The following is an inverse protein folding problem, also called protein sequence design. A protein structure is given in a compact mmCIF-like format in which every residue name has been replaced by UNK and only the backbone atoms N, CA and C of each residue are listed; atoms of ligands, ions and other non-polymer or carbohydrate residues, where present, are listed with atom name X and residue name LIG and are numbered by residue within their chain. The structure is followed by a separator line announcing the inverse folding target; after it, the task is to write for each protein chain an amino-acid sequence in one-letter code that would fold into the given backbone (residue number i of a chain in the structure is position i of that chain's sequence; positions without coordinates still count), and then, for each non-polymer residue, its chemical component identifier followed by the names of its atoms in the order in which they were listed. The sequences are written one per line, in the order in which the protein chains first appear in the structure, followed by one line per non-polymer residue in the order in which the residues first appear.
data_IF_100405779792
#
_entry.id   IF_100405779792
#
_cell.length_a   1.000
_cell.length_b   1.000
_cell.length_c   1.000
_cell.angle_alpha   90.00
_cell.angle_beta   90.00
_cell.angle_gamma   90.00
#
_symmetry.space_group_name_H-M   'P 1'
#
loop_
_entity.id
_entity.type
_entity.pdbx_description
1 polymer ?
#
# COMPACT_ATOMS: atom_id res chain seq x y z
N UNK A 1 16.24 2.09 -4.82
CA UNK A 1 16.68 2.46 -3.11
C UNK A 1 15.71 1.98 -2.46
N UNK A 2 16.34 1.44 -1.66
CA UNK A 2 14.94 0.71 -0.53
C UNK A 2 14.75 1.53 0.38
N UNK A 3 13.78 1.27 0.76
CA UNK A 3 13.24 2.28 2.10
C UNK A 3 13.12 1.70 3.32
N UNK A 4 14.00 2.11 4.06
CA UNK A 4 14.34 2.05 5.32
C UNK A 4 12.75 2.15 6.18
N UNK A 5 11.86 1.56 6.44
CA UNK A 5 10.42 1.47 7.10
C UNK A 5 10.92 1.18 8.10
N UNK A 6 9.90 2.08 9.40
CA UNK A 6 10.35 1.72 11.06
C UNK A 6 9.18 0.86 11.30
N UNK A 7 9.33 -0.54 11.58
CA UNK A 7 8.16 -1.32 12.21
C UNK A 7 7.96 -0.76 13.73
N UNK A 8 8.42 -0.01 14.36
CA UNK A 8 7.62 0.88 15.47
C UNK A 8 6.73 1.67 14.89
N UNK A 9 6.43 2.68 14.18
CA UNK A 9 5.97 3.46 13.85
C UNK A 9 5.05 2.86 12.42
N UNK A 10 4.81 1.78 11.95
CA UNK A 10 4.28 1.34 11.45
C UNK A 10 3.04 0.82 12.38
N UNK A 11 3.39 0.08 13.49
CA UNK A 11 2.34 -0.35 14.46
C UNK A 11 1.61 0.25 15.04
N UNK A 12 1.56 1.58 15.63
CA UNK A 12 1.39 2.66 15.98
C UNK A 12 -0.70 2.84 15.71
N UNK A 13 -0.40 2.83 14.37
CA UNK A 13 -2.27 2.65 13.94
C UNK A 13 -2.79 0.86 13.34
N UNK A 14 -1.84 -0.26 13.96
CA UNK A 14 -2.30 -1.32 13.43
C UNK A 14 -3.43 -1.71 13.28
N UNK A 15 -4.32 -0.96 14.25
CA UNK A 15 -5.53 -1.56 14.62
C UNK A 15 -6.82 -1.04 13.38
N UNK A 16 -6.29 0.26 12.58
CA UNK A 16 -6.97 0.91 11.51
C UNK A 16 -6.67 -0.01 9.94
N UNK A 17 -5.09 -0.10 10.12
CA UNK A 17 -4.89 -1.18 9.06
C UNK A 17 -4.97 -2.51 8.44
N UNK A 18 -5.53 -3.22 9.87
CA UNK A 18 -5.89 -4.62 9.83
C UNK A 18 -7.16 -4.89 9.08
N UNK A 19 -8.44 -3.54 9.54
CA UNK A 19 -9.61 -3.55 9.14
C UNK A 19 -9.39 -4.09 7.48
N UNK A 20 -8.97 -3.16 6.67
CA UNK A 20 -9.18 -2.92 5.41
C UNK A 20 -8.41 -4.42 4.59
N UNK A 21 -7.47 -4.61 5.64
CA UNK A 21 -6.79 -6.36 4.83
C UNK A 21 -7.68 -7.27 5.13
N UNK A 22 -8.73 -7.28 6.28
CA UNK A 22 -9.65 -8.17 6.53
C UNK A 22 -10.93 -8.38 5.01
N UNK A 23 -11.66 -6.91 4.73
CA UNK A 23 -12.55 -6.29 4.24
C UNK A 23 -12.13 -6.95 2.22
N UNK A 24 -10.48 -6.87 2.31
CA UNK A 24 -10.16 -7.35 1.20
C UNK A 24 -10.11 -8.89 0.79
N UNK A 25 -9.58 -9.52 2.04
CA UNK A 25 -9.28 -11.11 1.77
C UNK A 25 -11.16 -11.48 1.99
N UNK A 26 -12.15 -11.08 2.11
CA UNK A 26 -13.67 -10.98 2.69
C UNK A 26 -13.87 -11.45 1.03
N UNK A 27 -13.16 -10.45 -0.11
CA UNK A 27 -13.64 -10.53 -1.29
C UNK A 27 -13.07 -12.05 -2.20
N UNK A 28 -12.25 -12.69 -1.69
CA UNK A 28 -11.99 -14.15 -1.97
C UNK A 28 -12.88 -14.60 -1.94
N UNK A 29 -12.56 -15.49 -3.09
CA UNK A 29 -14.10 -16.30 -3.21
C UNK A 29 -13.63 -18.33 -3.01
N UNK A 30 -14.06 -18.80 -1.77
CA UNK A 30 -13.78 -19.97 -1.62
C UNK A 30 -14.59 -21.30 -2.44
N UNK A 31 -14.67 -21.11 -3.93
CA UNK A 31 -14.98 -21.98 -4.48
C UNK A 31 -14.20 -22.82 -5.62
N UNK A 32 -12.92 -22.27 -4.94
CA UNK A 32 -11.56 -23.23 -5.50
C UNK A 32 -10.39 -23.40 -4.64
N UNK A 33 -10.24 -24.16 -4.02
CA UNK A 33 -9.15 -24.59 -3.00
C UNK A 33 -7.68 -23.40 -3.58
N UNK A 34 -7.22 -23.19 -2.18
CA UNK A 34 -6.09 -22.30 -2.43
C UNK A 34 -4.80 -22.84 -1.61
N UNK A 35 -4.32 -23.57 -2.68
CA UNK A 35 -2.93 -24.29 -2.45
C UNK A 35 -1.53 -23.72 -2.08
N UNK A 36 -1.34 -22.79 -3.10
CA UNK A 36 -0.40 -21.75 -3.51
C UNK A 36 -0.48 -20.38 -3.44
N UNK A 37 -0.09 -19.65 -2.69
CA UNK A 37 -0.14 -17.74 -2.68
C UNK A 37 1.44 -17.56 -2.69
N UNK A 38 0.86 -15.96 -2.92
CA UNK A 38 1.94 -15.31 -3.10
C UNK A 38 1.30 -14.09 -2.39
N UNK A 39 2.22 -13.12 -1.73
CA UNK A 39 1.54 -11.75 -0.78
C UNK A 39 3.11 -10.80 -1.18
N UNK A 40 2.30 -10.10 -2.48
CA UNK A 40 3.40 -9.27 -2.94
C UNK A 40 3.55 -7.88 -2.34
N UNK A 41 4.91 -7.73 -1.09
CA UNK A 41 5.13 -5.91 -0.53
C UNK A 41 3.98 -6.98 1.25
N UNK A 42 4.76 -7.99 1.66
CA UNK A 42 4.42 -8.32 2.75
C UNK A 42 4.93 -8.09 3.54
N UNK A 43 5.90 -6.69 3.86
CA UNK A 43 5.86 -6.34 5.23
C UNK A 43 6.23 -7.09 6.54
N UNK A 44 5.91 -6.92 7.34
CA UNK A 44 6.51 -7.34 8.95
C UNK A 44 5.48 -9.08 8.69
N UNK A 45 4.79 -9.78 7.88
CA UNK A 45 4.76 -11.53 7.31
C UNK A 45 3.44 -11.59 7.97
N UNK A 46 2.71 -10.49 9.00
CA UNK A 46 1.67 -10.68 9.97
C UNK A 46 0.54 -11.07 9.18
N UNK A 47 0.12 -10.09 8.55
CA UNK A 47 -0.92 -10.16 8.16
C UNK A 47 -0.90 -11.78 6.64
N UNK A 48 0.22 -11.50 6.01
CA UNK A 48 0.77 -12.67 5.26
C UNK A 48 0.33 -14.26 5.57
N UNK A 49 0.80 -14.02 7.44
CA UNK A 49 0.53 -15.32 7.78
C UNK A 49 -0.55 -15.45 8.80
N UNK A 50 -1.82 -14.01 8.65
CA UNK A 50 -3.38 -14.34 8.78
C UNK A 50 -4.03 -14.84 7.71
N UNK A 51 -3.55 -14.36 6.63
CA UNK A 51 -3.77 -15.30 5.42
C UNK A 51 -3.88 -16.72 4.71
N UNK A 52 -2.53 -16.93 5.61
CA UNK A 52 -2.73 -18.35 5.39
C UNK A 52 -2.97 -18.95 6.39
N UNK A 53 -3.26 -18.98 7.53
CA UNK A 53 -4.22 -19.38 8.29
C UNK A 53 -5.29 -19.36 8.22
N UNK A 54 -6.42 -18.50 7.99
CA UNK A 54 -7.40 -17.99 7.31
C UNK A 54 -8.28 -18.77 6.59
N UNK A 55 -7.23 -19.22 5.33
CA UNK A 55 -8.00 -19.73 4.34
C UNK A 55 -7.10 -21.62 3.95
N UNK A 56 -6.17 -21.76 5.26
CA UNK A 56 -5.69 -23.21 5.38
C UNK A 56 -5.08 -23.11 3.76
N UNK A 57 -3.54 -22.26 3.25
CA UNK A 57 -2.90 -22.45 2.39
C UNK A 57 -1.98 -23.14 2.27
N UNK A 58 -1.78 -23.90 1.88
CA UNK A 58 -0.37 -25.13 2.00
C UNK A 58 0.53 -24.39 1.69
N UNK A 59 0.89 -23.37 0.58
CA UNK A 59 2.45 -22.86 0.32
C UNK A 59 2.43 -21.75 0.12
N UNK A 60 2.80 -20.94 0.87
CA UNK A 60 2.99 -19.11 0.99
C UNK A 60 4.04 -18.67 1.20
N UNK A 61 4.50 -17.82 -0.19
CA UNK A 61 5.77 -17.04 -0.23
C UNK A 61 5.16 -15.58 0.22
N UNK A 62 5.62 -14.83 1.05
CA UNK A 62 5.40 -13.08 1.15
C UNK A 62 6.92 -12.35 0.01
N UNK A 63 6.23 -11.64 -0.58
CA UNK A 63 7.88 -10.82 -0.83
C UNK A 63 7.80 -9.62 -0.45
N UNK A 64 9.04 -9.11 -0.28
CA UNK A 64 9.23 -7.79 0.53
C UNK A 64 10.53 -6.95 -0.10
N UNK A 65 10.80 -6.01 -0.45
CA UNK A 65 12.20 -5.28 -1.16
C UNK A 65 13.15 -4.79 0.40
N UNK A 66 12.18 -4.80 1.61
CA UNK A 66 12.52 -4.26 2.46
C UNK A 66 13.72 -5.27 3.51
N UNK A 67 14.95 -5.32 3.72
CA UNK A 67 15.84 -6.44 4.72
C UNK A 67 14.90 -5.92 5.81
N UNK A 68 14.70 -4.83 6.39
CA UNK A 68 14.18 -4.40 8.41
C UNK A 68 12.90 -5.40 7.92
N UNK A 69 11.42 -5.49 7.25
CA UNK A 69 10.62 -6.22 6.86
C UNK A 69 10.55 -7.07 7.19
N UNK A 70 11.57 -7.77 6.47
CA UNK A 70 11.95 -9.23 6.33
C UNK A 70 12.24 -9.88 7.54
N UNK A 71 13.50 -8.89 7.87
CA UNK A 71 13.81 -9.43 9.36
C UNK A 71 12.53 -9.84 10.50
N UNK A 72 11.51 -8.54 10.60
CA UNK A 72 10.42 -9.13 11.21
C UNK A 72 9.81 -9.98 10.80
N UNK A 73 9.60 -10.02 9.65
CA UNK A 73 8.51 -11.59 9.26
C UNK A 73 8.86 -12.69 9.59
N UNK A 74 10.57 -12.94 9.52
CA UNK A 74 11.02 -14.15 10.08
C UNK A 74 10.36 -14.76 11.00
N UNK A 75 9.50 -14.00 12.09
CA UNK A 75 8.96 -15.11 13.31
C UNK A 75 7.57 -15.35 12.66
N UNK A 76 7.30 -15.23 12.05
CA UNK A 76 6.35 -15.75 10.96
C UNK A 76 6.68 -17.03 9.98
N UNK A 77 7.51 -17.27 10.16
CA UNK A 77 8.38 -18.61 8.90
C UNK A 77 7.84 -19.85 9.61
N UNK A 78 7.24 -20.58 8.57
CA UNK A 78 6.86 -22.05 8.85
C UNK A 78 6.95 -22.71 7.48
N UNK A 79 6.98 -24.24 8.34
CA UNK A 79 6.59 -24.98 7.09
C UNK A 79 5.55 -24.37 6.14
N UNK A 80 5.38 -24.41 4.80
CA UNK A 80 4.62 -23.70 3.99
C UNK A 80 4.19 -22.23 3.79
N UNK A 81 5.06 -21.42 4.90
CA UNK A 81 5.68 -20.01 5.34
C UNK A 81 6.98 -19.33 4.89
N UNK A 82 6.91 -18.63 3.88
CA UNK A 82 8.30 -18.40 3.54
C UNK A 82 8.46 -16.80 3.33
N UNK A 83 9.33 -15.96 3.52
CA UNK A 83 9.37 -14.84 2.90
C UNK A 83 10.87 -14.66 2.32
N UNK A 84 11.07 -13.57 1.11
CA UNK A 84 11.76 -13.57 0.71
C UNK A 84 12.24 -11.93 -0.22
N UNK A 85 13.35 -11.83 -0.08
CA UNK A 85 13.65 -10.43 -0.28
C UNK A 85 13.61 -10.38 -2.15
N UNK A 86 13.00 -9.37 -2.80
CA UNK A 86 12.46 -8.52 -4.07
C UNK A 86 11.68 -7.97 -3.95
N UNK A 87 11.75 -7.63 -5.88
CA UNK A 87 10.70 -6.38 -6.26
C UNK A 87 9.81 -6.95 -6.94
N UNK A 88 8.47 -6.53 -6.35
CA UNK A 88 7.01 -6.88 -6.79
C UNK A 88 6.50 -6.44 -7.91
N UNK A 89 7.35 -5.38 -8.35
CA UNK A 89 7.24 -4.82 -10.04
C UNK A 89 8.20 -5.57 -10.91
N UNK A 90 8.96 -6.26 -10.45
CA UNK A 90 9.86 -7.01 -11.54
C UNK A 90 9.28 -8.79 -11.18
N UNK A 91 8.30 -9.13 -10.63
CA UNK A 91 8.08 -10.43 -10.09
C UNK A 91 7.00 -11.25 -10.78
N UNK A 92 7.84 -12.52 -11.43
CA UNK A 92 6.96 -13.21 -12.25
C UNK A 92 6.89 -15.04 -11.43
N UNK A 93 6.11 -15.31 -11.78
CA UNK A 93 5.77 -16.73 -11.73
C UNK A 93 5.34 -17.69 -13.00
N UNK A 94 5.40 -19.12 -12.86
CA UNK A 94 4.84 -20.07 -14.19
C UNK A 94 3.51 -19.81 -14.22
N UNK A 95 2.60 -19.52 -13.79
CA UNK A 95 0.93 -19.85 -14.04
C UNK A 95 0.48 -20.27 -13.05
N UNK A 96 0.90 -21.02 -11.94
CA UNK A 96 0.64 -22.13 -10.81
C UNK A 96 0.48 -21.69 -9.79
N UNK A 97 -0.19 -20.45 -9.14
CA UNK A 97 -0.47 -19.42 -7.98
C UNK A 97 -2.11 -19.43 -8.04
N UNK A 98 -3.03 -20.09 -6.84
CA UNK A 98 -3.79 -20.03 -7.10
C UNK A 98 -4.62 -18.54 -6.46
N UNK A 99 -3.49 -17.82 -5.83
CA UNK A 99 -3.92 -16.56 -5.14
C UNK A 99 -2.75 -15.75 -5.52
N UNK A 100 -2.83 -14.27 -6.09
CA UNK A 100 -1.73 -13.42 -5.63
C UNK A 100 -2.46 -12.31 -4.88
N UNK A 101 -2.16 -11.47 -4.08
CA UNK A 101 -2.30 -10.78 -3.15
C UNK A 101 -1.30 -9.91 -2.80
N UNK A 102 -1.36 -8.48 -3.01
CA UNK A 102 -0.97 -7.12 -2.49
C UNK A 102 -1.77 -6.24 -1.61
N UNK A 103 -1.63 -5.86 -0.43
CA UNK A 103 -1.87 -4.99 0.59
C UNK A 103 -1.06 -3.90 0.64
N UNK A 104 -1.75 -2.75 0.05
CA UNK A 104 -1.17 -1.46 0.38
C UNK A 104 0.71 -1.45 -0.21
N UNK A 105 1.01 -2.31 -1.24
CA UNK A 105 2.01 -2.23 -1.88
C UNK A 105 2.61 -1.78 -2.81
N UNK A 106 1.19 -1.91 -3.84
CA UNK A 106 1.20 -1.50 -5.67
C UNK A 106 1.29 0.11 -5.61
N UNK A 107 0.83 0.68 -4.85
CA UNK A 107 1.01 2.17 -4.96
C UNK A 107 2.63 2.88 -5.21
N UNK A 108 3.59 1.99 -4.89
CA UNK A 108 4.82 2.28 -4.71
C UNK A 108 5.60 1.98 -6.05
N UNK A 109 4.63 1.07 -6.97
CA UNK A 109 5.26 0.45 -8.01
C UNK A 109 4.45 1.44 -9.07
N UNK A 110 5.80 1.77 -10.52
CA UNK A 110 5.03 2.04 -11.70
C UNK A 110 4.70 1.16 -12.67
N UNK A 111 3.46 1.87 -13.74
CA UNK A 111 3.17 0.98 -14.75
C UNK A 111 2.33 -0.24 -14.47
N UNK A 112 1.32 0.01 -13.65
CA UNK A 112 0.41 -0.79 -13.09
C UNK A 112 -0.09 -1.92 -14.38
N UNK A 113 -0.47 -1.58 -15.20
CA UNK A 113 -0.79 -2.34 -16.49
C UNK A 113 0.32 -3.30 -16.67
N UNK A 114 1.53 -3.32 -16.82
CA UNK A 114 2.41 -4.10 -17.09
C UNK A 114 2.33 -5.19 -15.78
N UNK A 115 2.26 -4.61 -14.69
CA UNK A 115 2.56 -5.08 -13.03
C UNK A 115 1.50 -6.19 -13.06
N UNK A 116 0.64 -5.35 -13.22
CA UNK A 116 -0.52 -6.35 -13.25
C UNK A 116 -0.72 -7.63 -14.16
N UNK A 117 -0.30 -7.21 -15.39
CA UNK A 117 -0.30 -8.52 -16.08
C UNK A 117 0.24 -9.30 -15.70
N UNK A 118 1.77 -9.25 -15.61
CA UNK A 118 2.75 -10.29 -14.57
C UNK A 118 2.08 -10.85 -13.65
N UNK A 119 1.69 -10.46 -12.91
CA UNK A 119 0.68 -10.59 -12.20
C UNK A 119 -0.68 -12.06 -12.42
N UNK A 120 -1.52 -11.66 -12.91
CA UNK A 120 -2.37 -12.09 -13.82
C UNK A 120 -1.38 -13.75 -14.51
N UNK A 121 -0.79 -13.71 -15.12
CA UNK A 121 0.21 -14.42 -15.74
C UNK A 121 0.63 -15.48 -14.81
N UNK A 122 0.84 -15.03 -13.85
CA UNK A 122 1.42 -16.08 -12.06
C UNK A 122 0.56 -16.61 -11.89
N UNK A 123 -1.25 -16.69 -11.95
CA UNK A 123 -2.27 -17.08 -11.39
C UNK A 123 -2.30 -18.12 -12.31
N UNK A 124 -2.29 -19.60 -12.16
CA UNK A 124 -3.17 -20.60 -12.48
C UNK A 124 -4.41 -20.16 -12.83
N UNK A 125 -5.22 -21.47 -14.16
CA UNK A 125 -6.30 -20.98 -14.63
C UNK A 125 -7.50 -21.14 -12.77
N UNK A 126 -7.93 -20.15 -13.22
CA UNK A 126 -9.24 -19.87 -12.35
C UNK A 126 -8.49 -19.03 -10.92
N UNK A 127 -7.56 -18.80 -11.26
CA UNK A 127 -6.65 -17.86 -9.90
C UNK A 127 -7.67 -16.98 -9.54
N UNK A 128 -7.45 -15.99 -8.76
CA UNK A 128 -7.55 -14.84 -7.87
C UNK A 128 -6.05 -14.06 -7.73
N UNK A 129 -6.82 -12.48 -8.17
CA UNK A 129 -5.87 -11.64 -7.72
C UNK A 129 -7.03 -10.62 -6.85
N UNK A 130 -5.95 -10.55 -5.73
CA UNK A 130 -6.61 -9.49 -4.39
C UNK A 130 -5.69 -7.85 -4.24
N UNK A 131 -6.20 -7.27 -4.62
CA UNK A 131 -5.03 -5.92 -4.20
C UNK A 131 -6.03 -4.76 -3.43
N UNK A 132 -5.24 -4.02 -2.48
CA UNK A 132 -5.36 -2.99 -2.10
C UNK A 132 -4.62 -1.79 -2.18
N UNK A 133 -5.05 -0.89 -2.29
CA UNK A 133 -4.41 0.04 -2.67
C UNK A 133 -5.03 1.50 -2.12
N UNK A 134 -4.13 2.84 -1.30
CA UNK A 134 -4.66 4.11 -0.97
C UNK A 134 -5.45 4.81 -2.08
N UNK A 135 -6.17 5.25 -2.03
CA UNK A 135 -6.76 6.47 -2.99
C UNK A 135 -7.11 7.60 -2.12
N UNK A 136 -5.97 8.43 -1.84
CA UNK A 136 -5.82 9.72 -1.18
C UNK A 136 -5.26 10.99 -1.75
N UNK A 137 -4.48 10.48 -2.66
CA UNK A 137 -3.64 11.86 -3.16
C UNK A 137 -4.55 13.25 -3.15
N UNK A 138 -5.96 13.17 -3.10
CA UNK A 138 -6.32 14.55 -2.88
C UNK A 138 -6.51 15.16 -1.67
N UNK A 139 -6.44 14.26 -0.35
CA UNK A 139 -7.08 14.59 0.39
C UNK A 139 -5.79 15.69 1.34
N UNK A 140 -6.18 16.58 2.20
CA UNK A 140 -5.57 17.68 2.35
C UNK A 140 -4.08 17.13 2.90
N UNK A 141 -4.07 16.80 3.97
CA UNK A 141 -2.81 15.95 3.74
C UNK A 141 -1.56 15.86 2.64
N UNK A 142 -2.42 15.29 1.81
CA UNK A 142 -1.25 15.18 0.85
C UNK A 142 -1.44 16.57 -0.43
N UNK A 143 -2.00 17.01 -0.54
CA UNK A 143 -2.01 18.48 -1.27
C UNK A 143 -1.37 19.38 -0.49
N UNK A 144 -1.34 19.63 1.13
CA UNK A 144 -1.02 20.47 1.57
C UNK A 144 0.83 20.05 1.68
N UNK A 145 1.25 18.52 1.66
CA UNK A 145 2.20 18.36 1.88
C UNK A 145 3.32 18.87 0.32
N UNK A 146 2.50 18.31 -1.05
CA UNK A 146 2.80 18.88 -2.42
C UNK A 146 2.94 20.56 -2.41
N UNK A 147 2.02 21.04 -1.57
CA UNK A 147 1.63 23.08 -1.53
C UNK A 147 3.31 23.24 -0.91
N UNK A 148 3.53 22.80 0.44
CA UNK A 148 4.88 23.26 0.81
C UNK A 148 6.22 22.50 0.42
N UNK A 149 6.04 21.68 -0.38
CA UNK A 149 7.03 21.22 -1.40
C UNK A 149 7.67 21.59 -2.42
N UNK A 150 6.44 22.73 -2.83
CA UNK A 150 6.20 23.71 -4.29
C UNK A 150 6.79 25.20 -3.63
N UNK A 151 6.88 24.90 -2.45
CA UNK A 151 7.27 26.90 -1.79
C UNK A 151 8.74 26.99 -2.04
N UNK A 152 8.73 28.17 -2.87
CA UNK A 152 10.69 28.54 -3.05
C UNK A 152 11.46 28.47 -1.85
N UNK A 153 10.81 28.49 -0.38
CA UNK A 153 11.49 28.07 0.84
C UNK A 153 12.13 26.97 0.86
N UNK A 154 11.15 26.09 0.77
CA UNK A 154 11.90 24.58 0.08
C UNK A 154 12.28 23.91 -1.12
N UNK A 155 11.67 24.05 -1.97
CA UNK A 155 11.80 23.76 -3.41
C UNK A 155 13.53 23.92 -3.58
N UNK A 156 14.42 24.94 -3.34
CA UNK A 156 15.19 24.42 -3.53
C UNK A 156 16.36 23.82 -2.93
N UNK A 157 16.14 23.25 -1.89
CA UNK A 157 16.47 22.36 -0.88
C UNK A 157 16.53 21.13 -1.40
N UNK A 158 15.39 20.58 -2.44
CA UNK A 158 16.14 19.33 -2.84
C UNK A 158 16.33 19.21 -4.00
N UNK A 159 17.16 20.39 -4.48
CA UNK A 159 18.12 20.39 -5.48
C UNK A 159 17.69 20.08 -6.66
N UNK A 160 18.47 20.11 -8.01
CA UNK A 160 18.16 19.62 -9.63
C UNK A 160 16.56 18.50 -9.45
N UNK A 161 17.18 17.65 -8.98
CA UNK A 161 15.84 16.41 -8.91
C UNK A 161 14.33 17.17 -8.80
N UNK A 162 13.90 18.12 -7.90
CA UNK A 162 13.07 18.42 -7.34
C UNK A 162 12.55 17.77 -6.43
N UNK A 163 10.88 18.09 -5.71
CA UNK A 163 10.56 17.34 -4.37
C UNK A 163 10.15 16.19 -5.48
N UNK A 164 10.26 15.17 -4.85
CA UNK A 164 9.80 13.76 -4.59
C UNK A 164 8.36 13.33 -4.79
N UNK A 165 7.97 12.56 -6.41
CA UNK A 165 6.52 12.67 -6.39
C UNK A 165 5.68 12.35 -5.06
N UNK A 166 4.70 12.35 -5.06
CA UNK A 166 3.49 11.41 -4.25
C UNK A 166 3.34 10.07 -4.93
N UNK A 167 3.88 8.69 -4.72
CA UNK A 167 3.25 7.34 -5.42
C UNK A 167 2.09 7.37 -5.71
N UNK A 168 1.11 7.66 -4.54
CA UNK A 168 -0.19 7.62 -4.72
C UNK A 168 -0.68 8.38 -6.04
N UNK A 169 -0.65 9.59 -5.84
CA UNK A 169 -1.23 10.42 -7.35
C UNK A 169 0.04 10.16 -9.01
N UNK A 170 0.79 9.52 -8.73
CA UNK A 170 1.60 9.26 -9.68
C UNK A 170 1.00 8.13 -10.47
N UNK A 171 0.78 6.75 -9.48
CA UNK A 171 0.73 5.44 -9.83
C UNK A 171 -0.85 5.08 -9.23
N UNK A 172 -1.48 5.27 -8.49
CA UNK A 172 -2.81 4.89 -8.16
C UNK A 172 -3.90 5.62 -9.41
N UNK A 173 -4.48 4.79 -9.74
CA UNK A 173 -5.59 4.79 -10.98
C UNK A 173 -6.93 4.91 -10.28
N UNK A 174 -8.06 5.30 -10.60
CA UNK A 174 -9.42 5.52 -10.09
C UNK A 174 -10.10 4.24 -10.29
N UNK A 175 -10.83 3.52 -9.69
CA UNK A 175 -11.65 2.64 -9.51
C UNK A 175 -11.83 2.22 -10.66
N UNK A 176 -13.04 2.66 -11.55
CA UNK A 176 -12.96 2.81 -13.20
C UNK A 176 -11.89 2.42 -14.32
N UNK A 177 -10.67 2.77 -13.75
CA UNK A 177 -9.56 2.70 -14.61
C UNK A 177 -9.04 0.96 -14.34
N UNK A 178 -8.70 0.89 -13.20
CA UNK A 178 -8.74 -0.43 -12.43
C UNK A 178 -9.76 -1.57 -13.42
N UNK A 179 -10.87 -1.28 -13.31
CA UNK A 179 -12.03 -1.93 -13.64
C UNK A 179 -11.53 -2.53 -15.25
N UNK A 180 -11.66 -1.28 -15.67
CA UNK A 180 -11.41 -1.34 -17.36
C UNK A 180 -10.20 -1.80 -17.58
N UNK A 181 -8.97 -1.76 -16.79
CA UNK A 181 -7.32 -2.63 -16.85
C UNK A 181 -7.93 -4.07 -17.24
N UNK A 182 -8.17 -4.35 -15.98
CA UNK A 182 -8.61 -5.93 -15.38
C UNK A 182 -9.00 -6.84 -16.86
N UNK A 183 -10.13 -5.88 -17.07
CA UNK A 183 -10.93 -6.07 -18.55
C UNK A 183 -10.32 -6.61 -19.66
N UNK A 184 -9.25 -5.75 -19.87
CA UNK A 184 -8.20 -5.62 -21.14
C UNK A 184 -7.12 -6.59 -20.67
N UNK A 185 -7.26 -7.29 -19.29
CA UNK A 185 -5.72 -8.00 -19.69
C UNK A 185 -6.66 -9.40 -19.27
N UNK A 186 -8.11 -9.74 -19.19
CA UNK A 186 -8.55 -10.75 -19.80
C UNK A 186 -9.25 -11.65 -18.69
N UNK A 187 -9.32 -10.57 -17.20
CA UNK A 187 -9.50 -10.84 -15.96
C UNK A 187 -11.28 -11.43 -16.40
N UNK A 188 -11.94 -12.85 -15.94
CA UNK A 188 -13.42 -13.09 -16.65
C UNK A 188 -14.21 -12.42 -15.73
N UNK A 189 -13.95 -12.40 -14.55
CA UNK A 189 -14.89 -11.83 -13.55
C UNK A 189 -13.87 -10.77 -12.43
N UNK A 190 -14.55 -9.64 -12.22
CA UNK A 190 -13.94 -9.10 -11.40
C UNK A 190 -14.88 -7.88 -9.99
N UNK A 191 -14.40 -7.29 -9.39
CA UNK A 191 -14.77 -6.86 -8.30
C UNK A 191 -13.86 -5.38 -7.76
N UNK A 192 -14.37 -4.17 -8.46
CA UNK A 192 -13.42 -2.80 -7.81
C UNK A 192 -14.61 -2.39 -7.22
N UNK A 193 -13.99 -1.48 -5.82
CA UNK A 193 -14.82 -0.54 -4.90
C UNK A 193 -13.62 0.41 -4.66
N UNK A 194 -14.28 1.49 -4.22
CA UNK A 194 -14.14 2.63 -3.52
C UNK A 194 -14.36 2.54 -2.02
N UNK A 195 -13.99 2.35 -0.76
CA UNK A 195 -14.19 1.95 0.46
C UNK A 195 -13.66 3.06 1.30
N UNK A 196 -14.49 4.00 1.90
CA UNK A 196 -14.14 4.93 2.72
C UNK A 196 -13.96 4.12 4.17
N UNK A 197 -13.32 4.50 4.96
CA UNK A 197 -12.61 3.90 6.80
C UNK A 197 -12.74 5.13 7.18
N UNK A 198 -13.91 5.29 8.31
CA UNK A 198 -13.88 6.32 9.31
C UNK A 198 -13.30 6.20 9.91
N UNK A 199 -11.68 6.37 9.64
CA UNK A 199 -11.14 6.45 11.16
C UNK A 199 -11.01 7.82 12.03
N UNK A 200 -11.58 7.79 14.08
CA UNK A 200 -11.51 8.79 14.40
C UNK A 200 -10.29 8.96 15.18
N UNK A 201 -9.86 10.46 15.10
CA UNK A 201 -8.43 10.17 16.07
C UNK A 201 -8.57 10.91 17.01
N UNK A 202 -7.45 11.36 18.32
CA UNK A 202 -7.75 12.24 19.22
C UNK A 202 -8.05 13.28 18.86
N UNK A 203 -6.95 14.28 17.77
CA UNK A 203 -6.88 15.15 17.45
C UNK A 203 -6.66 15.21 16.23
N UNK A 204 -6.90 16.84 15.79
CA UNK A 204 -6.51 16.39 13.90
C UNK A 204 -4.52 17.21 13.95
N UNK A 205 -4.23 16.83 15.03
CA UNK A 205 -2.79 16.83 15.20
C UNK A 205 -2.19 15.29 14.61
N UNK A 206 -3.25 14.19 15.15
CA UNK A 206 -3.07 13.34 14.88
C UNK A 206 -2.67 12.33 13.22
N UNK A 207 -3.23 13.76 12.45
CA UNK A 207 -3.24 13.35 10.84
C UNK A 207 -1.48 13.70 10.41
N UNK A 208 -0.91 14.64 11.23
CA UNK A 208 0.32 14.58 11.14
C UNK A 208 1.14 13.53 11.07
N UNK A 209 0.70 12.93 12.28
CA UNK A 209 1.37 11.57 13.22
C UNK A 209 1.07 10.41 11.64
N UNK A 210 0.00 10.50 11.47
CA UNK A 210 -0.95 9.51 10.24
C UNK A 210 0.17 9.36 9.48
N UNK A 211 0.53 10.41 8.67
CA UNK A 211 1.55 10.36 7.24
C UNK A 211 3.09 10.53 7.31
N UNK A 212 3.16 10.72 8.56
CA UNK A 212 4.79 10.91 8.77
C UNK A 212 5.46 9.70 8.56
N UNK A 213 5.00 8.58 9.02
CA UNK A 213 5.19 7.08 8.81
C UNK A 213 5.31 6.98 7.31
N UNK A 214 4.49 7.65 6.15
CA UNK A 214 4.11 7.35 5.01
C UNK A 214 4.53 8.18 4.10
N UNK A 215 3.09 9.32 3.63
CA UNK A 215 3.45 10.00 2.87
C UNK A 215 4.80 10.87 2.98
N UNK A 216 5.22 11.64 4.25
CA UNK A 216 6.68 12.60 4.72
C UNK A 216 8.01 11.71 4.53
N UNK A 217 7.64 10.33 4.42
CA UNK A 217 9.30 10.07 4.90
C UNK A 217 9.84 10.46 3.43
N UNK A 218 9.75 10.28 2.11
CA UNK A 218 9.96 11.14 0.75
C UNK A 218 10.81 12.01 0.82
N UNK A 219 9.51 13.02 1.65
CA UNK A 219 10.82 14.28 2.08
C UNK A 219 11.72 14.26 3.24
N UNK A 220 11.42 13.50 4.33
CA UNK A 220 12.45 13.51 4.81
C UNK A 220 13.49 12.76 4.52
N UNK A 221 14.24 11.79 3.46
CA UNK A 221 14.81 11.20 2.50
C UNK A 221 15.29 12.06 1.59
N UNK A 222 14.86 13.75 1.32
CA UNK A 222 15.31 14.29 0.26
C UNK A 222 15.99 15.43 0.99
N UNK A 223 15.30 15.56 2.19
CA UNK A 223 15.89 16.93 2.38
C UNK A 223 16.94 16.97 3.84
N UNK A 224 17.66 17.57 4.04
CA UNK A 224 18.99 18.41 5.00
C UNK A 224 17.67 17.88 6.39
N UNK A 225 18.12 17.38 7.53
CA UNK A 225 17.50 17.21 8.79
C UNK A 225 16.70 18.50 9.39
N UNK A 226 17.21 19.78 8.83
CA UNK A 226 17.20 20.93 9.57
C UNK A 226 16.25 21.64 8.53
N UNK A 227 16.49 21.31 7.73
CA UNK A 227 15.01 21.81 6.40
C UNK A 227 13.74 20.82 6.32
N UNK A 228 14.37 19.41 6.60
CA UNK A 228 13.25 18.35 6.90
C UNK A 228 12.20 19.28 8.41
N UNK A 229 13.06 19.16 9.65
CA UNK A 229 11.86 20.35 10.56
C UNK A 229 11.28 21.26 10.24
N UNK A 230 11.64 21.97 9.24
CA UNK A 230 11.26 23.22 9.02
C UNK A 230 9.76 23.11 8.32
N UNK A 231 10.18 22.28 7.12
CA UNK A 231 9.29 21.65 6.96
C UNK A 231 8.07 21.02 6.97
N UNK A 232 8.32 20.39 7.86
CA UNK A 232 7.89 19.60 8.95
C UNK A 232 6.29 20.42 9.73
N UNK A 233 7.53 21.25 10.36
CA UNK A 233 6.01 22.83 11.14
C UNK A 233 5.55 23.60 9.84
N UNK A 234 5.83 23.84 8.79
CA UNK A 234 5.43 24.73 8.15
C UNK A 234 3.98 23.73 7.44
N UNK A 235 4.45 22.27 7.17
CA UNK A 235 3.66 21.52 6.80
C UNK A 235 2.16 21.07 8.11
N UNK A 236 2.98 21.23 9.37
CA UNK A 236 1.93 21.27 10.42
C UNK A 236 0.65 22.52 10.27
N UNK A 237 1.38 23.78 10.61
CA UNK A 237 0.98 24.77 10.12
C UNK A 237 -0.27 24.58 9.06
N UNK A 238 0.01 24.89 8.03
CA UNK A 238 -1.03 24.73 6.65
C UNK A 238 -1.87 23.61 6.70
N UNK A 239 -0.96 22.53 7.34
CA UNK A 239 -2.27 21.61 7.63
C UNK A 239 -3.97 21.62 8.36
N UNK A 240 -3.23 22.13 9.64
CA UNK A 240 -4.40 22.31 10.52
C UNK A 240 -5.01 24.18 10.18
N UNK A 241 -4.55 25.09 9.26
CA UNK A 241 -5.71 25.83 8.87
C UNK A 241 -5.98 25.08 8.02
N UNK A 242 -6.05 24.65 7.04
CA UNK A 242 -6.88 23.56 6.27
C UNK A 242 -8.12 23.20 6.44
N UNK A 243 -8.06 21.99 8.01
CA UNK A 243 -8.62 20.99 8.37
C UNK A 243 -9.18 21.48 9.63
N UNK A 244 -8.99 22.94 10.37
CA UNK A 244 -9.60 22.81 11.32
C UNK A 244 -8.91 22.45 12.64
N UNK A 245 -8.91 22.91 13.88
CA UNK A 245 -8.67 22.11 15.17
C UNK A 245 -10.03 21.43 15.54
N UNK A 246 -9.98 20.29 15.67
CA UNK A 246 -11.02 19.38 16.07
C UNK A 246 -10.58 18.22 16.88
N UNK A 247 -11.33 17.69 17.98
CA UNK A 247 -11.00 16.61 18.92
C UNK A 247 -12.26 15.98 19.59
N UNK A 248 -12.78 15.26 18.81
CA UNK A 248 -11.93 14.25 17.86
C UNK A 248 -11.59 14.88 16.46
N UNK A 249 -10.93 14.29 16.05
CA UNK A 249 -11.13 14.52 14.60
C UNK A 249 -11.12 13.34 13.27
N UNK A 250 -12.35 13.28 12.71
CA UNK A 250 -13.04 12.61 11.86
C UNK A 250 -12.11 12.40 10.48
N UNK A 251 -11.11 11.51 10.47
CA UNK A 251 -10.46 11.21 8.92
C UNK A 251 -11.38 9.79 8.52
N UNK A 252 -11.66 10.48 7.27
CA UNK A 252 -12.40 9.24 6.29
C UNK A 252 -11.58 9.12 5.43
N UNK A 253 -10.63 8.10 5.54
CA UNK A 253 -9.18 7.51 4.71
C UNK A 253 -9.98 6.37 3.65
N UNK A 254 -9.46 6.86 2.19
CA UNK A 254 -10.22 5.94 1.24
C UNK A 254 -8.93 5.08 0.64
N UNK A 255 -9.42 3.80 0.27
CA UNK A 255 -8.88 3.06 -0.28
C UNK A 255 -9.26 2.20 -1.87
N UNK A 256 -8.70 1.93 -2.35
CA UNK A 256 -9.57 1.15 -3.92
C UNK A 256 -8.88 -0.43 -3.14
N UNK A 257 -10.43 -1.64 -3.40
CA UNK A 257 -10.11 -2.53 -3.30
C UNK A 257 -10.68 -3.33 -4.78
N UNK A 258 -9.09 -4.40 -5.09
CA UNK A 258 -9.68 -4.56 -6.04
C UNK A 258 -9.53 -6.73 -5.60
N UNK A 259 -10.67 -7.37 -6.29
CA UNK A 259 -10.59 -8.81 -6.68
C UNK A 259 -10.70 -8.70 -7.93
N UNK A 260 -10.30 -9.84 -8.56
CA UNK A 260 -10.23 -10.30 -10.20
C UNK A 260 -9.98 -11.72 -10.05
N UNK A 261 -10.38 -12.44 -11.26
CA UNK A 261 -10.24 -14.11 -11.20
C UNK A 261 -9.81 -13.96 -12.98
N UNK A 262 -8.85 -14.84 -12.99
CA UNK A 262 -7.71 -15.45 -14.33
C UNK A 262 -9.10 -16.92 -15.08
N UNK A 263 -9.46 -16.59 -15.88
CA UNK A 263 -9.96 -17.58 -16.88
C UNK A 263 -9.56 -18.67 -16.80
N UNK A 264 -10.52 -19.63 -16.54
CA UNK A 264 -10.16 -21.56 -16.59
C UNK A 264 -9.89 -21.61 -17.55
#
# INVERSE_FOLDING_TARGET
MTADWSPDQYHRFAGERTQPFLDLLALIRGDVPLCRAVDLGCGSGELTALAADRFGIATVRGIDNSPAMLAAAAMHARPGLEFRLGDIGAWTADGDHDLVLANASLQWVPNHADVLRRWRDALAPGGQLVVQVPSNAHMPSHVVAADVAADPRFAAAFGPAGAPPDPVAANVLAPEEYASLLHSLGFVEQHVRLQVYPHLLGDSRDVVEWVRGTTLTRFQKALPADAFEAFLAEYEARLLDRIGRHRPYFFPFRRVLIWARRAG
#
